data_IF_686076673003
#
_entry.id   IF_686076673003
#
_cell.length_a   1.000
_cell.length_b   1.000
_cell.length_c   1.000
_cell.angle_alpha   90.00
_cell.angle_beta   90.00
_cell.angle_gamma   90.00
#
_symmetry.space_group_name_H-M   'P 1'
#
loop_
_entity.id
_entity.type
_entity.pdbx_description
1 polymer ?
#
# COMPACT_ATOMS: atom_id res chain seq x y z
N UNK A 1 -54.73 43.07 9.31
CA UNK A 1 -54.72 44.50 10.51
C UNK A 1 -53.56 44.83 10.56
N UNK A 2 -52.12 45.77 10.13
CA UNK A 2 -51.52 46.50 10.49
C UNK A 2 -50.61 47.04 9.33
N UNK A 3 -50.59 47.79 8.93
CA UNK A 3 -49.99 49.08 8.04
C UNK A 3 -49.22 49.57 9.03
N UNK A 4 -48.22 50.52 8.40
CA UNK A 4 -47.36 51.48 8.44
C UNK A 4 -46.01 51.85 8.22
N UNK A 5 -45.96 52.54 6.80
CA UNK A 5 -45.08 53.54 6.48
C UNK A 5 -43.58 53.14 6.03
N UNK A 6 -43.55 53.40 4.69
CA UNK A 6 -42.78 53.51 3.83
C UNK A 6 -42.85 54.13 3.02
N UNK A 7 -43.12 55.73 2.91
CA UNK A 7 -43.56 56.84 2.11
C UNK A 7 -43.17 57.70 1.88
N UNK A 8 -41.99 58.79 2.88
CA UNK A 8 -41.43 59.85 3.06
C UNK A 8 -40.64 60.67 3.20
N UNK A 9 -39.77 59.83 2.17
CA UNK A 9 -38.15 60.38 2.09
C UNK A 9 -37.71 60.38 0.47
N UNK A 10 -38.70 60.25 -0.37
CA UNK A 10 -38.44 60.46 -2.03
C UNK A 10 -38.64 61.56 -2.87
N UNK A 11 -39.05 63.16 -2.33
CA UNK A 11 -39.58 63.75 -2.73
C UNK A 11 -39.30 65.79 -2.40
N UNK A 12 -37.79 65.91 -2.36
CA UNK A 12 -37.38 67.22 -1.76
C UNK A 12 -36.02 66.80 -2.09
N UNK A 13 -34.74 66.92 -3.23
CA UNK A 13 -35.20 68.12 -3.84
C UNK A 13 -34.07 67.74 -5.31
N UNK A 14 -35.15 67.96 -6.04
CA UNK A 14 -34.93 67.92 -7.47
C UNK A 14 -35.22 69.53 -7.95
N UNK A 15 -34.80 70.70 -7.68
CA UNK A 15 -34.86 71.90 -8.34
C UNK A 15 -33.95 72.39 -7.52
N UNK A 16 -33.08 72.49 -8.03
CA UNK A 16 -31.94 74.04 -7.46
C UNK A 16 -30.51 73.87 -8.30
N UNK A 17 -31.46 73.89 -9.72
CA UNK A 17 -30.42 74.52 -11.07
C UNK A 17 -30.21 75.66 -11.28
N UNK A 18 -29.40 76.80 -11.74
CA UNK A 18 -29.57 77.75 -12.08
C UNK A 18 -29.87 78.77 -10.85
N UNK A 19 -28.20 79.30 -10.49
CA UNK A 19 -27.84 81.07 -10.71
C UNK A 19 -26.63 80.92 -10.53
N UNK A 20 -25.57 81.42 -10.80
CA UNK A 20 -23.85 82.11 -9.86
C UNK A 20 -22.70 80.88 -9.89
N UNK A 21 -21.98 82.01 -10.95
CA UNK A 21 -20.45 82.02 -11.91
C UNK A 21 -19.40 82.28 -11.23
N UNK A 22 -18.39 81.32 -10.87
CA UNK A 22 -17.08 81.65 -11.34
C UNK A 22 -16.11 80.64 -11.89
N UNK A 23 -15.39 81.27 -12.79
CA UNK A 23 -14.63 79.97 -13.72
C UNK A 23 -13.30 80.68 -13.06
N UNK A 24 -12.50 79.96 -12.31
CA UNK A 24 -11.10 80.32 -12.37
C UNK A 24 -10.15 79.78 -13.16
N UNK A 25 -9.73 80.68 -14.28
CA UNK A 25 -8.40 80.11 -15.52
C UNK A 25 -7.22 79.85 -14.06
N UNK A 26 -6.51 78.97 -14.41
CA UNK A 26 -4.87 79.07 -13.68
C UNK A 26 -4.19 78.59 -15.38
N UNK A 27 -3.40 79.65 -15.09
CA UNK A 27 -2.51 79.49 -16.49
C UNK A 27 -1.05 78.56 -16.08
N UNK A 28 -1.39 77.10 -17.08
CA UNK A 28 -0.01 76.06 -17.64
C UNK A 28 0.93 76.80 -17.96
N UNK A 29 2.00 76.95 -17.66
CA UNK A 29 3.26 77.22 -17.74
C UNK A 29 3.82 76.18 -18.28
N UNK A 30 4.74 75.90 -18.95
CA UNK A 30 5.78 74.32 -20.16
C UNK A 30 7.01 75.00 -19.00
N UNK A 31 7.61 73.93 -18.06
CA UNK A 31 8.10 73.55 -17.68
C UNK A 31 9.01 72.31 -18.27
N UNK A 32 10.10 72.94 -18.98
CA UNK A 32 11.09 71.95 -19.84
C UNK A 32 11.65 70.89 -18.70
N UNK A 33 11.53 69.64 -19.27
CA UNK A 33 12.12 68.66 -18.95
C UNK A 33 13.48 68.33 -18.81
N UNK A 34 14.45 67.58 -18.36
CA UNK A 34 15.68 67.45 -18.00
C UNK A 34 15.88 65.96 -18.25
N UNK A 35 17.12 65.56 -18.35
CA UNK A 35 17.95 64.66 -19.44
C UNK A 35 17.22 63.22 -18.56
N UNK A 36 17.39 61.66 -19.26
CA UNK A 36 16.73 60.78 -18.67
C UNK A 36 17.75 60.49 -17.86
N UNK A 37 17.18 59.58 -16.39
CA UNK A 37 17.89 59.46 -15.82
C UNK A 37 18.12 57.60 -15.77
N UNK A 38 19.55 56.76 -15.79
CA UNK A 38 19.80 55.46 -16.10
C UNK A 38 19.22 54.77 -15.15
N UNK A 39 18.86 53.34 -15.62
CA UNK A 39 17.92 52.91 -15.29
C UNK A 39 18.26 51.90 -13.64
N UNK A 40 17.14 52.34 -12.49
CA UNK A 40 17.64 51.38 -11.48
C UNK A 40 18.15 49.87 -11.43
N UNK A 41 18.32 49.68 -10.42
CA UNK A 41 19.81 48.81 -9.72
C UNK A 41 18.76 47.78 -9.82
N UNK A 42 18.96 46.40 -10.27
CA UNK A 42 18.17 45.00 -9.73
C UNK A 42 17.95 45.23 -8.35
N UNK A 43 17.06 44.57 -7.84
CA UNK A 43 16.42 44.35 -6.54
C UNK A 43 17.19 43.59 -5.52
N UNK A 44 17.55 43.31 -4.78
CA UNK A 44 18.66 42.69 -4.00
C UNK A 44 17.52 41.40 -2.67
N UNK A 45 16.23 42.16 -2.41
CA UNK A 45 15.43 41.71 -1.52
C UNK A 45 14.42 41.74 -1.45
N UNK A 46 13.53 41.13 -1.30
CA UNK A 46 11.78 41.17 -1.47
C UNK A 46 11.26 41.68 0.44
N UNK A 47 11.24 42.65 0.40
CA UNK A 47 10.44 42.77 1.76
C UNK A 47 8.96 42.34 1.70
N UNK A 48 8.46 41.71 2.46
CA UNK A 48 7.13 40.77 2.79
C UNK A 48 6.66 40.86 4.40
N UNK A 49 4.88 41.04 3.90
CA UNK A 49 4.45 40.88 5.29
C UNK A 49 4.65 39.33 6.52
N UNK A 50 4.52 39.19 6.99
CA UNK A 50 4.79 38.27 7.79
C UNK A 50 3.85 36.43 7.23
N UNK A 51 3.50 36.84 6.63
CA UNK A 51 2.44 35.50 5.88
C UNK A 51 4.01 34.27 5.03
N UNK A 52 5.15 35.43 4.82
CA UNK A 52 6.11 34.51 3.89
C UNK A 52 7.46 34.99 4.98
N UNK A 53 8.25 33.96 4.71
CA UNK A 53 9.38 33.89 5.27
C UNK A 53 10.89 33.92 4.43
N UNK A 54 11.77 34.32 4.69
CA UNK A 54 12.96 34.69 3.99
C UNK A 54 12.57 36.29 3.35
N UNK A 55 13.56 36.72 2.38
CA UNK A 55 13.62 37.77 1.52
C UNK A 55 13.87 37.79 -0.06
N UNK A 56 14.31 36.55 -0.29
CA UNK A 56 14.13 36.15 -1.84
C UNK A 56 15.67 35.76 -2.24
N UNK A 57 16.77 36.17 -1.17
CA UNK A 57 18.07 35.72 -1.67
C UNK A 57 18.40 34.59 -1.48
N UNK A 58 19.16 34.03 -2.45
CA UNK A 58 19.50 32.91 -2.29
C UNK A 58 19.84 32.37 -0.88
N UNK A 59 20.13 33.16 -0.07
CA UNK A 59 20.79 32.62 1.26
C UNK A 59 19.53 32.23 1.98
N UNK A 60 18.21 33.20 2.21
CA UNK A 60 16.90 33.05 2.50
C UNK A 60 15.47 32.97 0.94
N UNK A 61 15.29 32.28 0.62
CA UNK A 61 14.62 32.15 0.07
C UNK A 61 13.38 32.50 0.55
N UNK A 62 12.27 32.74 0.08
CA UNK A 62 11.09 32.79 -0.05
C UNK A 62 10.19 31.65 0.22
N UNK A 63 9.97 31.70 1.72
CA UNK A 63 9.08 30.12 1.51
C UNK A 63 7.50 31.04 2.16
N UNK A 64 6.19 30.16 2.19
CA UNK A 64 5.38 29.88 3.46
C UNK A 64 5.46 30.19 5.16
N UNK A 65 5.34 31.49 5.00
CA UNK A 65 6.16 30.94 6.37
C UNK A 65 4.98 30.03 7.59
N UNK A 66 5.74 29.57 8.78
CA UNK A 66 5.04 29.02 9.61
C UNK A 66 3.20 29.58 9.52
N UNK A 67 2.55 28.70 9.13
CA UNK A 67 0.86 29.48 9.64
C UNK A 67 0.42 30.38 8.38
N UNK A 68 1.26 30.75 7.44
CA UNK A 68 1.00 31.10 5.86
C UNK A 68 -0.25 30.76 5.66
N UNK A 69 -0.93 29.22 5.31
CA UNK A 69 -1.64 28.85 5.14
C UNK A 69 -2.51 28.93 6.07
N UNK A 70 -3.95 29.48 6.43
CA UNK A 70 -4.57 29.67 6.86
C UNK A 70 -6.19 29.68 6.63
N UNK A 71 -6.91 30.05 7.04
CA UNK A 71 -8.60 29.58 6.37
C UNK A 71 -8.98 30.65 5.06
N UNK A 72 -8.57 31.65 5.58
CA UNK A 72 -8.77 32.66 3.93
C UNK A 72 -8.11 31.93 2.67
N UNK A 73 -6.76 31.15 2.77
CA UNK A 73 -6.41 30.69 2.58
C UNK A 73 -6.87 29.08 1.56
N UNK A 74 -7.57 28.64 2.36
CA UNK A 74 -8.11 27.38 1.89
C UNK A 74 -9.87 27.48 2.32
N UNK A 75 -10.19 27.73 0.73
CA UNK A 75 -11.71 27.84 0.53
C UNK A 75 -12.40 26.49 1.04
N UNK A 76 -13.86 26.83 1.48
CA UNK A 76 -15.09 25.58 1.91
C UNK A 76 -14.92 24.92 0.35
N UNK A 77 -14.79 23.24 0.70
CA UNK A 77 -14.44 22.24 -0.30
C UNK A 77 -13.06 22.43 -0.97
N UNK A 78 -12.27 23.35 -0.67
CA UNK A 78 -10.62 23.08 -0.52
C UNK A 78 -9.93 21.88 0.29
N UNK A 79 -10.25 21.26 0.81
CA UNK A 79 -9.96 20.09 1.57
C UNK A 79 -11.68 19.57 1.38
N UNK A 80 -11.60 18.38 1.05
CA UNK A 80 -12.26 17.26 1.10
C UNK A 80 -12.11 15.81 0.99
N UNK A 81 -13.02 14.39 2.02
CA UNK A 81 -12.45 13.62 1.68
C UNK A 81 -11.63 13.48 0.97
N UNK A 82 -11.03 13.48 0.21
CA UNK A 82 -10.09 13.30 -1.27
C UNK A 82 -8.84 13.82 -0.96
N UNK A 83 -8.74 14.70 0.30
CA UNK A 83 -7.75 15.61 0.62
C UNK A 83 -6.79 15.40 2.29
N UNK A 84 -8.16 14.35 2.88
CA UNK A 84 -8.04 14.42 4.08
C UNK A 84 -7.08 12.54 4.66
N UNK A 85 -6.88 12.01 3.91
CA UNK A 85 -6.22 10.92 3.99
C UNK A 85 -6.49 10.08 4.99
N UNK A 86 -6.65 8.47 4.99
CA UNK A 86 -6.90 8.29 6.70
C UNK A 86 -5.78 7.61 7.27
N UNK A 87 -6.39 7.92 8.58
CA UNK A 87 -4.87 7.89 9.83
C UNK A 87 -5.39 6.80 10.35
N UNK A 88 -4.81 5.77 11.20
CA UNK A 88 -3.75 6.05 11.85
C UNK A 88 -2.95 5.38 9.92
N UNK A 89 -1.31 5.81 9.58
CA UNK A 89 -1.20 4.92 8.50
C UNK A 89 -1.70 3.79 7.87
N UNK A 90 -1.59 3.80 6.83
CA UNK A 90 -2.16 2.10 6.46
C UNK A 90 -1.13 1.07 7.22
N UNK A 91 -1.88 0.28 7.71
CA UNK A 91 -1.15 -1.16 8.35
C UNK A 91 -0.71 -2.02 6.72
N UNK A 92 0.05 -2.91 6.54
CA UNK A 92 0.63 -3.68 5.85
C UNK A 92 -0.73 -4.37 4.83
N UNK A 93 -0.81 -3.86 3.84
CA UNK A 93 -1.98 -4.72 2.94
C UNK A 93 -3.04 -3.40 3.02
N UNK A 94 -3.25 -2.81 3.82
CA UNK A 94 -4.29 -1.96 3.71
C UNK A 94 -4.93 -0.51 2.71
N UNK A 95 -5.38 0.03 1.99
CA UNK A 95 -5.66 0.91 1.05
C UNK A 95 -6.93 1.83 1.67
N UNK A 96 -6.65 3.25 1.36
CA UNK A 96 -7.32 4.17 1.33
C UNK A 96 -9.53 4.14 0.91
N UNK A 97 -9.94 3.03 1.28
CA UNK A 97 -11.60 2.96 0.85
C UNK A 97 -12.55 3.93 1.09
N UNK A 98 -12.93 3.94 0.67
CA UNK A 98 -14.98 4.10 0.74
C UNK A 98 -15.67 3.65 1.17
N UNK A 99 -15.90 3.09 2.22
CA UNK A 99 -17.02 2.36 3.23
C UNK A 99 -18.24 2.15 3.26
N UNK A 100 -18.13 2.82 2.22
CA UNK A 100 -19.96 3.19 1.51
C UNK A 100 -20.79 4.63 2.45
N UNK A 101 -19.73 4.89 3.22
CA UNK A 101 -19.94 5.66 4.89
C UNK A 101 -18.99 6.85 4.26
N UNK A 102 -17.65 6.59 4.55
CA UNK A 102 -16.27 7.46 4.61
C UNK A 102 -15.28 6.49 4.29
N UNK A 103 -14.12 7.36 3.89
CA UNK A 103 -12.99 6.92 3.41
C UNK A 103 -12.04 6.33 4.60
N UNK A 104 -11.41 5.50 4.77
CA UNK A 104 -11.18 4.66 6.13
C UNK A 104 -9.80 3.43 5.32
N UNK A 105 -9.09 2.92 5.98
CA UNK A 105 -8.43 2.52 5.76
C UNK A 105 -8.46 0.70 5.76
N UNK A 106 -9.22 0.34 4.40
CA UNK A 106 -9.57 -1.52 4.50
C UNK A 106 -8.37 -2.03 3.51
N UNK A 107 -8.90 -3.20 4.18
CA UNK A 107 -7.93 -4.09 3.71
C UNK A 107 -8.47 -4.43 2.34
N UNK A 108 -7.69 -4.74 1.31
CA UNK A 108 -8.03 -5.31 0.23
C UNK A 108 -8.88 -6.07 -0.11
N UNK A 109 -10.62 -6.23 -0.60
CA UNK A 109 -11.04 -7.55 -0.77
C UNK A 109 -10.50 -8.71 -1.88
N UNK A 110 -10.50 -9.68 -1.21
CA UNK A 110 -10.13 -10.41 -1.50
C UNK A 110 -11.29 -12.04 -1.80
N UNK A 111 -11.48 -11.84 -2.80
CA UNK A 111 -13.33 -12.40 -3.07
C UNK A 111 -13.61 -13.72 -2.36
N UNK A 112 -12.40 -14.48 -2.17
CA UNK A 112 -12.51 -15.79 -1.13
C UNK A 112 -12.09 -15.30 0.53
N UNK A 113 -11.47 -14.42 0.96
CA UNK A 113 -11.34 -14.66 1.98
C UNK A 113 -9.77 -14.70 2.36
N UNK A 114 -8.94 -14.14 3.17
CA UNK A 114 -7.18 -14.54 3.52
C UNK A 114 -7.62 -14.87 4.48
N UNK A 115 -6.43 -15.35 4.86
CA UNK A 115 -6.12 -16.06 6.34
C UNK A 115 -5.04 -14.82 6.86
N UNK A 116 -5.39 -14.65 8.24
CA UNK A 116 -4.25 -13.51 9.08
C UNK A 116 -4.13 -14.05 9.95
N UNK A 117 -2.76 -13.95 10.73
CA UNK A 117 -2.17 -14.54 11.85
C UNK A 117 -2.86 -14.04 13.26
N UNK A 118 -3.13 -13.96 14.10
CA UNK A 118 -2.75 -13.26 15.79
C UNK A 118 -2.62 -11.48 15.82
N UNK A 119 -1.59 -11.16 15.18
CA UNK A 119 -0.71 -10.13 14.56
C UNK A 119 -1.97 -9.25 13.60
N UNK A 120 -2.42 -9.90 13.03
CA UNK A 120 -3.34 -9.45 12.07
C UNK A 120 -2.39 -9.51 10.59
N UNK A 121 -0.90 -10.05 10.60
CA UNK A 121 -0.21 -10.31 9.35
C UNK A 121 -1.21 -11.42 8.19
N UNK A 122 -0.76 -11.13 7.24
CA UNK A 122 -1.93 -11.80 6.06
C UNK A 122 -0.58 -13.29 6.23
N UNK A 123 -1.47 -14.16 6.12
CA UNK A 123 -0.96 -15.79 5.65
C UNK A 123 -1.29 -15.86 4.74
N UNK A 124 -1.76 -15.60 3.96
CA UNK A 124 -2.00 -15.45 2.15
C UNK A 124 -3.75 -15.56 1.84
N UNK A 125 -3.93 -15.41 0.89
CA UNK A 125 -5.48 -16.12 0.23
C UNK A 125 -6.04 -17.12 0.75
N UNK A 126 -7.41 -17.31 1.06
CA UNK A 126 -7.30 -18.78 1.63
C UNK A 126 -8.12 -18.98 0.20
N UNK A 127 -7.40 -20.19 0.35
CA UNK A 127 -7.77 -21.67 -1.10
C UNK A 127 -8.78 -22.74 -0.58
N UNK A 128 -9.41 -23.40 -0.90
CA UNK A 128 -10.22 -24.14 -0.82
C UNK A 128 -9.63 -25.22 0.29
N UNK A 129 -9.99 -26.39 0.98
CA UNK A 129 -9.83 -27.44 1.66
C UNK A 129 -8.48 -26.99 2.74
N UNK A 130 -8.99 -26.01 3.37
CA UNK A 130 -8.31 -25.37 4.77
C UNK A 130 -6.95 -24.97 4.43
N UNK A 131 -7.04 -24.55 3.32
CA UNK A 131 -5.34 -24.11 2.83
C UNK A 131 -4.68 -22.22 2.40
N UNK A 132 -4.27 -22.19 2.08
CA UNK A 132 -3.38 -20.25 2.07
C UNK A 132 -2.66 -21.03 0.55
N UNK A 133 -2.68 -19.72 -0.23
CA UNK A 133 -1.79 -19.84 -1.70
C UNK A 133 -1.08 -18.80 -1.61
N UNK A 134 0.43 -19.24 -1.10
CA UNK A 134 1.55 -18.35 -0.84
C UNK A 134 3.21 -18.40 -1.35
N UNK A 135 3.78 -17.22 -1.76
CA UNK A 135 5.00 -17.30 -2.51
C UNK A 135 5.69 -17.58 -2.18
N UNK A 136 6.92 -18.41 -2.11
CA UNK A 136 8.31 -18.69 -1.81
C UNK A 136 9.39 -19.06 -2.54
N UNK A 137 10.45 -18.50 -2.62
CA UNK A 137 11.69 -19.13 -3.34
C UNK A 137 11.42 -18.88 -4.55
N UNK A 138 10.49 -17.89 -4.95
CA UNK A 138 10.06 -17.72 -6.74
C UNK A 138 9.06 -19.09 -7.44
N UNK A 139 8.57 -19.86 -6.39
CA UNK A 139 7.13 -20.53 -6.85
C UNK A 139 6.10 -20.13 -5.79
N UNK A 140 4.94 -20.48 -5.98
CA UNK A 140 3.65 -20.43 -5.64
C UNK A 140 3.30 -22.05 -5.21
N UNK A 141 2.74 -21.83 -3.08
CA UNK A 141 2.44 -22.98 -2.70
C UNK A 141 1.02 -23.09 -2.54
N UNK A 142 0.43 -24.11 -2.18
CA UNK A 142 -0.75 -24.26 -1.94
C UNK A 142 0.07 -24.91 -0.15
N UNK A 143 -0.50 -24.47 0.71
CA UNK A 143 -0.13 -25.10 2.34
C UNK A 143 -1.27 -25.02 3.08
N UNK A 144 -1.41 -26.28 3.65
CA UNK A 144 -2.33 -26.94 4.47
C UNK A 144 -2.26 -26.16 5.80
N UNK A 145 -3.27 -25.32 6.59
CA UNK A 145 -3.04 -24.67 7.54
C UNK A 145 -3.90 -24.84 8.61
N UNK A 146 -3.75 -24.65 10.07
CA UNK A 146 -4.62 -24.83 11.10
C UNK A 146 -4.74 -23.59 11.86
N UNK A 147 -5.71 -23.38 13.15
CA UNK A 147 -5.93 -22.78 14.04
C UNK A 147 -4.60 -22.25 14.49
N UNK A 148 -3.79 -23.12 14.80
CA UNK A 148 -2.13 -23.67 15.42
C UNK A 148 -1.45 -23.40 14.42
N UNK A 149 -1.16 -23.15 13.16
CA UNK A 149 -0.43 -22.75 12.26
C UNK A 149 -0.61 -23.74 11.07
N UNK A 150 0.46 -23.29 10.33
CA UNK A 150 0.64 -24.58 9.12
C UNK A 150 0.49 -25.79 9.50
N UNK A 151 -0.43 -26.61 8.41
CA UNK A 151 -0.70 -27.81 8.51
C UNK A 151 0.47 -28.86 8.46
N UNK A 152 1.03 -29.57 9.44
CA UNK A 152 2.03 -31.01 9.16
C UNK A 152 1.15 -31.97 8.03
N UNK A 153 2.13 -32.59 7.48
CA UNK A 153 1.62 -33.52 6.88
C UNK A 153 2.81 -34.51 6.11
N UNK A 154 2.56 -35.79 5.61
CA UNK A 154 3.79 -36.67 5.48
C UNK A 154 4.34 -35.96 3.76
N UNK A 155 5.27 -36.42 4.35
CA UNK A 155 6.43 -36.27 2.82
C UNK A 155 7.14 -38.01 2.47
N UNK A 156 7.26 -38.07 1.01
CA UNK A 156 7.46 -38.75 0.75
C UNK A 156 8.83 -38.88 -0.35
N UNK A 157 9.55 -39.32 -0.19
CA UNK A 157 11.00 -38.81 -0.74
C UNK A 157 10.66 -39.94 -1.54
N UNK A 158 11.39 -40.03 -3.22
CA UNK A 158 11.28 -41.64 -3.86
C UNK A 158 13.14 -41.73 -4.29
N UNK A 159 13.23 -42.86 -4.44
CA UNK A 159 14.98 -43.39 -4.56
C UNK A 159 14.46 -44.34 -5.55
N UNK A 160 15.97 -44.71 -6.23
CA UNK A 160 16.30 -45.13 -7.02
C UNK A 160 16.87 -46.49 -6.94
N UNK A 161 16.86 -46.44 -4.97
CA UNK A 161 17.40 -47.79 -4.62
C UNK A 161 16.13 -48.43 -4.34
N UNK A 162 16.25 -50.13 -3.79
CA UNK A 162 15.29 -50.25 -2.99
C UNK A 162 15.01 -50.18 -1.25
N UNK A 163 16.35 -50.05 -1.05
CA UNK A 163 16.33 -50.04 0.59
C UNK A 163 16.15 -48.37 1.09
N UNK A 164 15.80 -47.54 0.06
CA UNK A 164 15.92 -45.64 0.57
C UNK A 164 17.12 -45.35 0.94
N UNK A 165 18.41 -46.04 0.69
CA UNK A 165 20.04 -45.38 0.85
C UNK A 165 20.30 -44.89 0.21
N UNK A 166 19.72 -44.22 -1.15
CA UNK A 166 20.73 -43.40 -1.92
C UNK A 166 20.03 -41.65 -1.73
N UNK A 167 19.92 -40.58 -3.21
CA UNK A 167 19.66 -39.47 -3.09
C UNK A 167 18.18 -39.40 -2.89
N UNK A 168 17.56 -38.75 -2.04
CA UNK A 168 16.04 -38.54 -1.93
C UNK A 168 15.85 -37.54 -2.91
N UNK A 169 14.67 -38.15 -3.38
CA UNK A 169 13.74 -37.19 -4.68
C UNK A 169 12.77 -36.31 -3.90
N UNK A 170 11.99 -35.39 -4.87
CA UNK A 170 10.53 -35.37 -4.70
C UNK A 170 9.96 -34.87 -5.68
N UNK A 171 8.80 -35.91 -5.74
CA UNK A 171 8.17 -36.22 -6.93
C UNK A 171 7.15 -34.17 -6.77
N UNK A 172 6.68 -33.87 -8.31
CA UNK A 172 5.88 -32.66 -8.12
C UNK A 172 4.88 -33.14 -8.34
N UNK A 173 3.92 -33.18 -7.19
CA UNK A 173 2.78 -32.60 -7.26
C UNK A 173 2.04 -31.71 -7.33
N UNK A 174 2.91 -31.07 -7.74
CA UNK A 174 1.93 -29.97 -8.55
C UNK A 174 1.14 -29.54 -9.21
N UNK A 175 -0.06 -28.87 -9.01
CA UNK A 175 -1.07 -28.35 -10.56
C UNK A 175 0.23 -27.03 -11.47
N UNK A 176 -0.98 -26.88 -12.31
CA UNK A 176 -0.47 -25.91 -13.39
C UNK A 176 -0.82 -24.25 -12.63
N UNK A 177 -0.70 -24.04 -11.13
CA UNK A 177 -1.21 -22.69 -10.18
C UNK A 177 -0.23 -22.86 -8.97
N UNK A 178 0.08 -24.27 -8.50
CA UNK A 178 0.49 -24.39 -7.62
C UNK A 178 2.33 -25.42 -7.71
N UNK A 179 2.91 -25.40 -7.20
CA UNK A 179 4.35 -26.26 -6.71
C UNK A 179 3.82 -26.95 -5.97
N UNK A 180 3.84 -28.55 -5.80
CA UNK A 180 3.72 -29.40 -4.81
C UNK A 180 4.71 -29.29 -3.56
N UNK A 181 4.20 -29.57 -2.74
CA UNK A 181 5.13 -29.56 -1.38
C UNK A 181 4.41 -30.08 -0.25
N UNK A 182 4.95 -30.47 0.76
CA UNK A 182 4.74 -31.15 2.02
C UNK A 182 5.60 -30.29 3.75
N UNK A 183 4.58 -29.74 4.35
CA UNK A 183 5.19 -29.19 5.53
C UNK A 183 5.55 -30.18 6.29
N UNK A 184 6.62 -30.21 7.63
CA UNK A 184 6.78 -31.52 8.45
C UNK A 184 7.72 -30.05 9.60
N UNK A 185 7.05 -30.20 10.94
CA UNK A 185 7.83 -29.36 11.83
C UNK A 185 7.64 -27.92 11.42
N UNK A 186 6.93 -27.46 10.71
CA UNK A 186 7.64 -26.21 10.16
C UNK A 186 8.14 -26.11 8.50
N UNK A 187 8.95 -26.86 8.10
CA UNK A 187 9.42 -26.72 7.43
C UNK A 187 9.32 -27.38 6.17
N UNK A 188 9.07 -26.25 5.10
CA UNK A 188 8.67 -26.81 3.72
C UNK A 188 9.20 -27.69 2.69
N UNK A 189 9.37 -28.60 2.16
CA UNK A 189 9.68 -29.63 1.89
C UNK A 189 8.94 -29.68 -0.01
N UNK A 190 10.00 -29.29 -0.73
CA UNK A 190 9.64 -29.12 -2.37
C UNK A 190 10.86 -29.64 -3.14
N UNK A 191 10.53 -30.14 -4.58
CA UNK A 191 11.52 -30.29 -5.79
C UNK A 191 11.53 -29.15 -6.16
N UNK A 192 13.09 -28.92 -6.64
CA UNK A 192 13.56 -27.92 -7.58
C UNK A 192 13.62 -28.36 -8.73
N UNK A 193 13.85 -27.43 -9.67
CA UNK A 193 13.57 -27.26 -11.25
C UNK A 193 15.27 -27.27 -11.30
N UNK A 194 15.65 -28.44 -12.64
CA UNK A 194 14.89 -28.78 -13.78
C UNK A 194 14.49 -30.04 -13.07
N UNK A 195 12.95 -30.54 -13.51
CA UNK A 195 12.50 -32.02 -12.91
C UNK A 195 13.14 -32.63 -13.89
N UNK A 196 13.15 -34.24 -13.46
CA UNK A 196 14.01 -35.13 -13.96
C UNK A 196 13.06 -36.09 -14.36
N UNK A 197 12.89 -37.17 -14.90
CA UNK A 197 12.91 -38.79 -15.17
C UNK A 197 13.40 -39.67 -14.44
N UNK A 198 13.04 -40.19 -13.20
CA UNK A 198 14.05 -41.30 -13.57
C UNK A 198 12.90 -42.72 -12.79
N UNK A 199 13.28 -44.17 -12.65
CA UNK A 199 13.08 -45.08 -12.17
C UNK A 199 12.93 -45.20 -10.84
N UNK A 200 11.82 -44.60 -9.92
CA UNK A 200 12.01 -45.18 -8.52
C UNK A 200 11.70 -46.40 -8.16
N UNK A 201 12.44 -47.09 -7.28
CA UNK A 201 12.29 -48.54 -6.71
C UNK A 201 11.85 -48.72 -5.22
N UNK A 202 12.14 -47.44 -4.30
CA UNK A 202 11.32 -47.27 -3.44
C UNK A 202 10.65 -45.99 -3.19
N UNK A 203 9.94 -45.72 -2.00
CA UNK A 203 10.07 -44.59 -1.56
C UNK A 203 9.98 -44.34 -0.02
N UNK A 204 10.73 -43.58 0.86
CA UNK A 204 10.68 -42.82 1.90
C UNK A 204 9.68 -42.30 2.76
N UNK A 205 9.11 -42.43 3.85
CA UNK A 205 7.83 -41.66 4.20
C UNK A 205 8.54 -40.98 5.49
N UNK A 206 8.43 -40.04 5.65
CA UNK A 206 8.40 -38.83 6.76
C UNK A 206 6.81 -38.40 7.68
N UNK A 207 6.85 -38.92 8.60
CA UNK A 207 5.69 -38.85 9.15
C UNK A 207 5.75 -37.81 10.07
N UNK A 208 4.47 -36.46 10.10
CA UNK A 208 4.80 -35.59 11.33
C UNK A 208 5.16 -35.75 12.50
N UNK A 209 6.09 -35.32 13.36
CA UNK A 209 6.63 -35.56 14.11
C UNK A 209 7.96 -36.62 14.03
N UNK A 210 8.35 -36.97 12.80
CA UNK A 210 9.63 -37.44 12.55
C UNK A 210 11.19 -36.63 12.33
N UNK A 211 11.97 -36.52 12.80
CA UNK A 211 13.00 -36.01 11.96
C UNK A 211 13.26 -36.66 10.47
N UNK A 212 13.56 -34.87 9.95
CA UNK A 212 13.57 -35.59 8.05
C UNK A 212 14.71 -35.43 8.35
N UNK A 213 15.96 -35.16 9.01
CA UNK A 213 17.35 -35.53 9.03
C UNK A 213 17.71 -36.79 9.12
N UNK A 214 16.71 -37.49 9.57
CA UNK A 214 16.87 -39.46 10.07
C UNK A 214 16.26 -39.72 9.14
N UNK A 215 17.11 -40.99 8.52
CA UNK A 215 15.78 -42.23 7.74
C UNK A 215 14.83 -42.33 8.00
N UNK A 216 13.83 -42.47 7.40
CA UNK A 216 11.92 -43.30 7.49
C UNK A 216 11.72 -43.95 7.41
N UNK A 217 10.51 -44.50 7.23
CA UNK A 217 9.81 -45.89 6.52
C UNK A 217 10.23 -46.14 5.11
N UNK A 218 10.96 -47.27 5.11
CA UNK A 218 11.09 -47.46 3.64
C UNK A 218 9.96 -48.29 3.03
N UNK A 219 9.47 -48.01 1.93
CA UNK A 219 8.70 -48.65 0.93
C UNK A 219 9.44 -48.95 -0.05
N UNK A 220 9.29 -50.22 -0.38
CA UNK A 220 9.84 -50.77 -1.86
C UNK A 220 8.73 -50.55 -3.08
N UNK A 221 9.26 -50.14 -4.18
CA UNK A 221 8.10 -50.45 -4.91
C UNK A 221 8.50 -51.26 -6.29
N UNK A 222 7.47 -51.47 -7.09
CA UNK A 222 8.13 -51.82 -8.56
C UNK A 222 8.54 -50.91 -9.49
N UNK A 223 9.44 -50.63 -9.76
CA UNK A 223 10.19 -49.71 -10.78
C UNK A 223 9.44 -49.12 -11.78
N UNK A 224 9.27 -47.43 -11.36
CA UNK A 224 7.88 -46.74 -11.84
C UNK A 224 8.77 -45.78 -12.34
N UNK A 225 8.87 -45.28 -13.59
CA UNK A 225 9.10 -43.95 -13.87
C UNK A 225 7.70 -42.91 -13.39
N UNK A 226 9.13 -41.89 -12.61
CA UNK A 226 8.83 -40.80 -11.98
C UNK A 226 9.58 -39.61 -12.34
N UNK A 227 8.43 -38.52 -12.25
CA UNK A 227 9.01 -36.99 -12.67
C UNK A 227 9.31 -36.46 -11.32
N UNK A 228 10.85 -36.28 -10.81
CA UNK A 228 11.41 -35.56 -9.41
C UNK A 228 12.13 -34.60 -10.18
N UNK A 229 12.09 -33.89 -8.52
CA UNK A 229 13.37 -32.86 -8.59
C UNK A 229 14.45 -33.09 -7.48
N UNK A 230 15.48 -32.92 -6.86
CA UNK A 230 16.46 -32.88 -5.81
C UNK A 230 15.17 -31.89 -5.02
N UNK A 231 15.70 -32.52 -3.30
CA UNK A 231 14.57 -32.21 -2.45
C UNK A 231 15.74 -30.54 -1.99
N UNK A 232 14.47 -29.12 -1.67
CA UNK A 232 14.84 -28.22 -1.28
C UNK A 232 14.14 -28.04 0.05
N UNK A 233 14.46 -27.42 0.74
CA UNK A 233 13.82 -26.97 2.22
C UNK A 233 13.60 -25.19 2.37
N UNK A 234 12.20 -24.63 2.97
CA UNK A 234 12.32 -23.74 3.31
C UNK A 234 11.55 -23.77 4.45
N UNK A 235 12.11 -22.61 5.66
CA UNK A 235 11.60 -22.92 6.34
C UNK A 235 10.64 -21.53 7.10
N UNK A 236 9.72 -21.94 7.47
CA UNK A 236 8.02 -20.85 7.70
C UNK A 236 8.48 -20.10 8.73
N UNK A 237 9.15 -20.60 9.65
CA UNK A 237 9.29 -19.33 10.75
C UNK A 237 9.97 -18.44 10.48
N UNK A 238 10.65 -18.33 9.40
CA UNK A 238 11.54 -16.76 8.54
C UNK A 238 10.45 -16.05 8.35
N UNK A 239 9.07 -16.41 8.26
CA UNK A 239 8.06 -15.58 7.82
C UNK A 239 7.56 -15.05 8.52
N UNK A 240 7.95 -14.87 9.92
CA UNK A 240 7.59 -14.27 11.43
C UNK A 240 6.10 -14.39 11.53
N UNK A 241 5.18 -15.18 10.88
CA UNK A 241 3.65 -15.41 10.92
C UNK A 241 3.68 -16.15 12.96
N UNK A 242 2.31 -15.67 13.45
CA UNK A 242 2.23 -16.05 14.90
C UNK A 242 1.10 -16.51 14.89
N UNK A 243 0.61 -17.74 15.02
CA UNK A 243 -0.88 -18.33 15.39
C UNK A 243 -1.59 -17.53 16.01
N UNK A 244 -2.88 -17.80 16.85
CA UNK A 244 -3.88 -18.49 16.04
C UNK A 244 -4.13 -17.81 14.56
N UNK A 245 -4.13 -18.89 13.73
CA UNK A 245 -5.02 -18.52 12.31
C UNK A 245 -6.05 -18.21 11.96
N UNK A 246 -6.93 -17.42 11.29
CA UNK A 246 -8.21 -17.36 11.08
C UNK A 246 -8.29 -16.85 9.81
N UNK A 247 -10.02 -16.77 9.55
CA UNK A 247 -10.65 -16.47 7.91
C UNK A 247 -11.13 -15.07 8.49
N UNK A 248 -10.52 -13.91 7.80
CA UNK A 248 -11.32 -12.84 7.26
C UNK A 248 -11.87 -12.27 5.64
N UNK A 249 -13.21 -11.75 5.83
CA UNK A 249 -13.92 -11.14 4.47
C UNK A 249 -13.38 -9.93 4.06
#
# INVERSE_FOLDING_TARGET
MKSINLFAGVLFVLVGFCAGVAFNFIPITTAAQGPPEPPPAALKSVAHDATLKGDGTPALPLGIANGGVGTVQLANGAVTAPKLSAAPGPSAGQVLGFNGANLAWQNVPVGIGRIVDSRGQVVGPFFGFSGVIRQMAGFTFGLGISPTGFGSGNVNFYHTTSDCSETRFLADGGNSFTKGGAVIDGILFYAIEPLQQITANSFEQILPGDNPNQPGRCFRLNPTPTLVGLVATFDLSTLGLVPPFHLEF
#
